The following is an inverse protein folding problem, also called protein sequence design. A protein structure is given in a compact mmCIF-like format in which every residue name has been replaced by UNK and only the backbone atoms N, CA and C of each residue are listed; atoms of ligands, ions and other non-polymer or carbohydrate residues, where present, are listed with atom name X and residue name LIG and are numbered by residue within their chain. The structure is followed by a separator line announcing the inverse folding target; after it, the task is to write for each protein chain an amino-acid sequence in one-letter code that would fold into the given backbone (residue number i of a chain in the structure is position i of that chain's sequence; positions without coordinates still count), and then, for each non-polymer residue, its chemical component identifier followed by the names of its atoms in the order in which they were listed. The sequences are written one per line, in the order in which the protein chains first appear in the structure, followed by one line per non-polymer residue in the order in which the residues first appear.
data_IF_687859024329
#
_entry.id   IF_687859024329
#
_cell.length_a   1.000
_cell.length_b   1.000
_cell.length_c   1.000
_cell.angle_alpha   90.00
_cell.angle_beta   90.00
_cell.angle_gamma   90.00
#
_symmetry.space_group_name_H-M   'P 1'
#
loop_
_entity.id
_entity.type
_entity.pdbx_description
1 polymer ?
#
# COMPACT_ATOMS: atom_id res chain seq x y z
N UNK A 1 19.51 6.87 -9.48
CA UNK A 1 19.07 6.11 -8.85
C UNK A 1 17.39 7.13 -8.45
N UNK A 2 16.42 6.57 -9.24
CA UNK A 2 15.37 8.12 -9.35
C UNK A 2 14.97 7.67 -8.13
N UNK A 3 14.72 8.61 -7.57
CA UNK A 3 13.97 8.25 -6.18
C UNK A 3 12.41 8.95 -6.69
N UNK A 4 11.68 8.16 -6.21
CA UNK A 4 9.90 8.50 -6.26
C UNK A 4 10.00 9.55 -5.58
N UNK A 5 9.28 10.84 -6.36
CA UNK A 5 9.47 12.37 -5.90
C UNK A 5 7.89 12.31 -6.09
N UNK A 6 7.15 12.56 -4.49
CA UNK A 6 5.89 12.49 -4.51
C UNK A 6 4.76 13.29 -5.67
N UNK A 7 4.30 13.27 -6.47
CA UNK A 7 4.01 13.58 -7.65
C UNK A 7 3.01 14.89 -7.42
N UNK A 8 2.17 14.41 -6.11
CA UNK A 8 1.26 15.42 -5.62
C UNK A 8 1.39 15.72 -3.93
N UNK A 9 1.37 17.01 -3.45
CA UNK A 9 1.26 17.65 -2.51
C UNK A 9 0.54 16.19 -1.46
N UNK A 10 -0.08 15.55 -1.51
CA UNK A 10 -1.02 14.55 -0.62
C UNK A 10 -0.32 13.06 -0.89
N UNK A 11 0.30 13.17 -1.69
CA UNK A 11 0.98 11.45 -1.71
C UNK A 11 2.24 11.64 -0.88
N UNK A 12 2.43 10.30 -0.20
CA UNK A 12 3.78 9.83 0.37
C UNK A 12 4.82 9.16 0.03
N UNK A 13 5.86 9.42 0.76
CA UNK A 13 6.73 8.54 0.01
C UNK A 13 6.19 6.99 -0.30
N UNK A 14 6.89 6.26 -0.77
CA UNK A 14 6.37 4.90 -1.36
C UNK A 14 6.91 3.95 -0.31
N UNK A 15 7.63 3.78 0.63
CA UNK A 15 7.77 2.83 1.59
C UNK A 15 6.67 3.62 2.48
N UNK A 16 6.03 4.90 3.00
CA UNK A 16 5.64 4.68 3.78
C UNK A 16 4.05 4.35 3.38
N UNK A 17 3.68 4.85 2.24
CA UNK A 17 2.51 3.99 1.66
C UNK A 17 2.46 3.09 1.68
N UNK A 18 3.32 2.38 1.50
CA UNK A 18 2.64 0.58 0.97
C UNK A 18 3.23 0.09 2.56
N UNK A 19 3.72 0.59 3.75
CA UNK A 19 3.32 0.28 5.68
C UNK A 19 1.83 -0.05 5.44
N UNK A 20 1.36 1.30 4.91
CA UNK A 20 0.28 1.83 5.54
C UNK A 20 -1.54 0.75 4.63
N UNK A 21 -1.01 0.42 3.78
CA UNK A 21 -2.01 -1.10 3.43
C UNK A 21 -1.17 -2.39 3.43
N UNK A 22 -2.10 -3.26 3.22
CA UNK A 22 -1.74 -4.67 3.45
C UNK A 22 -2.41 -5.22 1.95
N UNK A 23 -1.90 -6.09 1.74
CA UNK A 23 -2.29 -7.22 0.29
C UNK A 23 -3.04 -8.18 1.29
N UNK A 24 -4.55 -8.65 0.58
CA UNK A 24 -4.48 -9.80 0.92
C UNK A 24 -4.18 -11.02 -0.03
N UNK A 25 -3.57 -11.74 0.07
CA UNK A 25 -2.81 -12.66 -1.10
C UNK A 25 -3.17 -14.44 -0.25
N UNK A 26 -4.14 -14.85 -1.24
CA UNK A 26 -4.50 -16.38 -0.91
C UNK A 26 -2.91 -16.79 -0.35
N UNK A 27 -3.29 -17.94 0.97
CA UNK A 27 -2.40 -18.56 1.30
C UNK A 27 -2.31 -19.88 0.76
N UNK A 28 -0.86 -20.02 0.74
CA UNK A 28 -0.48 -21.10 -0.60
C UNK A 28 0.08 -22.42 0.80
N UNK A 29 -0.80 -23.64 0.79
CA UNK A 29 -0.09 -24.73 1.64
C UNK A 29 1.11 -25.10 0.98
N UNK A 30 1.65 -26.31 2.03
CA UNK A 30 2.30 -26.58 1.93
C UNK A 30 2.58 -27.79 0.33
N UNK A 31 1.94 -27.59 -0.25
CA UNK A 31 1.31 -28.87 -1.07
C UNK A 31 1.23 -27.57 -2.78
N UNK A 32 1.74 -26.30 -2.36
CA UNK A 32 2.25 -25.80 -3.60
C UNK A 32 0.29 -24.87 -4.03
N UNK A 33 -0.89 -25.21 -2.79
CA UNK A 33 -2.39 -25.06 -3.61
C UNK A 33 -2.78 -23.61 -2.58
N UNK A 34 -3.71 -23.00 -2.70
CA UNK A 34 -3.93 -22.31 -1.82
C UNK A 34 -5.20 -22.83 -1.05
N UNK A 35 -5.00 -22.65 -0.03
CA UNK A 35 -5.84 -23.02 1.21
C UNK A 35 -7.55 -22.66 1.34
N UNK A 36 -7.66 -21.61 0.80
CA UNK A 36 -9.01 -20.98 0.31
C UNK A 36 -8.61 -19.60 1.40
N UNK A 37 -8.08 -19.85 2.67
CA UNK A 37 -7.19 -18.99 3.29
C UNK A 37 -6.89 -17.64 2.70
N UNK A 38 -6.74 -15.99 3.17
CA UNK A 38 -6.26 -14.99 3.16
C UNK A 38 -5.05 -14.77 4.24
N UNK A 39 -4.20 -14.58 3.62
CA UNK A 39 -3.22 -13.51 4.75
C UNK A 39 -2.36 -12.34 4.22
N UNK A 40 -2.51 -11.59 5.22
CA UNK A 40 -1.99 -9.99 4.94
C UNK A 40 -0.56 -10.26 4.65
N UNK A 41 -0.08 -9.48 3.45
CA UNK A 41 1.19 -9.48 2.95
C UNK A 41 1.57 -8.21 3.00
N UNK A 42 2.27 -7.69 3.87
CA UNK A 42 3.14 -6.44 3.30
C UNK A 42 3.75 -6.10 2.39
N UNK A 43 2.83 -4.98 1.33
CA UNK A 43 3.32 -4.51 -0.14
C UNK A 43 5.22 -3.77 0.16
N UNK A 44 5.65 -4.42 -1.14
CA UNK A 44 6.78 -3.55 -1.10
C UNK A 44 6.76 -2.27 -1.35
N UNK A 45 8.05 -1.29 -1.00
CA UNK A 45 7.98 0.23 -1.51
C UNK A 45 8.53 -0.14 -2.84
N UNK A 46 9.08 -0.81 -3.77
CA UNK A 46 9.17 -1.20 -4.93
C UNK A 46 7.70 -1.53 -5.99
N UNK A 47 6.95 -2.01 -5.15
CA UNK A 47 5.60 -2.23 -5.56
C UNK A 47 4.29 -0.82 -5.86
N UNK A 48 4.65 0.08 -5.20
CA UNK A 48 3.85 1.22 -5.33
C UNK A 48 4.31 1.42 -6.21
N UNK A 49 3.55 1.86 -7.50
CA UNK A 49 3.11 2.66 -8.02
C UNK A 49 2.76 4.25 -8.45
N UNK A 50 1.70 4.56 -7.37
CA UNK A 50 1.58 5.74 -7.09
C UNK A 50 0.44 5.26 -5.89
N UNK A 51 0.71 6.59 -4.85
CA UNK A 51 -0.58 6.34 -3.81
C UNK A 51 -1.47 8.17 -3.98
N UNK A 52 -2.30 8.18 -3.19
CA UNK A 52 -2.62 9.37 -2.69
C UNK A 52 -3.99 9.28 -1.51
N UNK A 53 -3.23 10.40 -0.52
CA UNK A 53 -3.75 10.55 0.87
C UNK A 53 -5.46 11.78 0.45
N UNK A 54 -6.75 11.04 1.22
CA UNK A 54 -8.10 11.38 0.52
C UNK A 54 -8.66 11.32 2.37
N UNK A 55 -8.37 12.96 2.76
CA UNK A 55 -8.79 12.51 4.64
C UNK A 55 -8.05 11.88 5.19
N UNK A 56 -7.88 10.22 5.96
CA UNK A 56 -8.22 9.42 6.75
C UNK A 56 -7.63 8.13 5.90
N UNK A 57 -7.56 8.36 4.70
CA UNK A 57 -7.85 6.52 4.20
C UNK A 57 -6.52 7.40 2.93
N UNK A 58 -5.48 6.26 2.42
CA UNK A 58 -4.43 6.42 1.70
C UNK A 58 -5.14 5.42 0.62
N UNK A 59 -5.09 6.04 -0.84
CA UNK A 59 -5.23 4.88 -2.10
C UNK A 59 -3.77 4.27 -2.10
N UNK A 60 -3.19 3.22 -2.19
CA UNK A 60 -2.23 2.91 -3.23
C UNK A 60 -2.30 2.16 -4.32
N UNK A 61 -1.70 2.40 -5.48
CA UNK A 61 -1.52 1.69 -6.91
C UNK A 61 -0.35 1.15 -7.02
N UNK A 62 -1.02 -0.57 -7.16
CA UNK A 62 0.62 -1.16 -6.59
C UNK A 62 0.93 -1.48 -8.71
N UNK A 63 2.05 -1.93 -8.72
CA UNK A 63 2.62 -1.79 -10.12
C UNK A 63 1.89 -2.64 -10.60
N UNK A 64 1.66 -4.18 -10.48
CA UNK A 64 0.56 -5.22 -10.90
C UNK A 64 -0.98 -4.44 -11.05
N UNK A 65 -1.13 -3.20 -10.85
CA UNK A 65 -2.38 -2.53 -10.94
C UNK A 65 -3.53 -2.40 -10.05
N UNK A 66 -3.22 -3.34 -8.82
CA UNK A 66 -4.48 -3.56 -7.79
C UNK A 66 -4.32 -2.02 -6.81
N UNK A 67 -5.47 -2.18 -6.45
CA UNK A 67 -5.82 -0.89 -5.97
C UNK A 67 -5.79 -1.31 -4.37
N UNK A 68 -5.20 -0.86 -2.94
CA UNK A 68 -4.98 -1.20 -1.62
C UNK A 68 -5.56 0.33 -0.89
N UNK A 69 -6.44 0.33 -0.66
CA UNK A 69 -7.20 0.87 0.56
C UNK A 69 -6.29 0.95 1.90
N UNK A 70 -5.81 1.91 2.54
CA UNK A 70 -5.55 1.51 4.22
C UNK A 70 -5.48 2.88 4.78
N UNK A 71 -5.33 3.34 6.16
CA UNK A 71 -5.46 3.84 7.13
C UNK A 71 -4.19 5.01 6.67
N UNK A 72 -4.47 6.17 6.02
CA UNK A 72 -3.42 7.40 6.04
C UNK A 72 -3.16 7.38 7.51
N UNK A 73 -2.14 8.32 8.06
CA UNK A 73 -1.88 9.02 9.06
C UNK A 73 -2.69 10.19 8.95
N UNK A 74 -3.45 10.56 9.70
CA UNK A 74 -4.70 11.44 9.84
C UNK A 74 -3.32 12.78 10.54
N UNK A 75 -2.98 14.00 9.89
CA UNK A 75 -2.58 14.75 9.80
C UNK A 75 -3.85 15.51 11.04
N UNK A 76 -4.03 15.22 12.31
CA UNK A 76 -4.54 15.58 12.92
C UNK A 76 -3.48 16.77 13.07
N UNK A 77 -4.25 18.16 13.04
CA UNK A 77 -4.33 19.45 13.84
C UNK A 77 -2.54 19.75 13.79
N UNK A 78 -2.12 21.09 13.04
CA UNK A 78 -1.28 21.94 13.74
C UNK A 78 -2.41 22.09 14.53
N UNK A 79 -1.17 22.08 16.24
CA UNK A 79 -1.87 23.01 16.98
C UNK A 79 -0.56 24.34 17.17
#
# INVERSE_FOLDING_TARGET
MDKPTPQHPMDLPAEQAAKLVKRLVPEIGKDGKPTGETVEKEVGADEVFANRVRGDEITVVTTDGQKLVGKAPTKSAKA
#
